data_IF_771347668019
#
_entry.id   IF_771347668019
#
_cell.length_a   1.000
_cell.length_b   1.000
_cell.length_c   1.000
_cell.angle_alpha   90.00
_cell.angle_beta   90.00
_cell.angle_gamma   90.00
#
_symmetry.space_group_name_H-M   'P 1'
#
loop_
_entity.id
_entity.type
_entity.pdbx_description
1 polymer ?
#
# COMPACT_ATOMS: atom_id res chain seq x y z
N UNK A 1 24.44 -3.86 3.94
CA UNK A 1 23.03 -3.40 3.42
C UNK A 1 22.53 -4.35 4.67
N UNK A 2 21.47 -3.82 5.10
CA UNK A 2 20.27 -4.24 5.84
C UNK A 2 19.55 -5.63 5.44
N UNK A 3 19.11 -5.31 4.08
CA UNK A 3 17.97 -5.85 3.48
C UNK A 3 18.38 -5.61 1.82
N UNK A 4 17.99 -6.64 1.27
CA UNK A 4 17.57 -6.49 -0.42
C UNK A 4 16.93 -6.09 -0.88
N UNK A 5 15.56 -6.18 -0.61
CA UNK A 5 14.27 -5.57 -1.05
C UNK A 5 13.62 -4.43 0.03
N UNK A 6 12.51 -3.79 -0.66
CA UNK A 6 11.76 -3.01 -0.28
C UNK A 6 10.80 -2.74 -0.49
N UNK A 7 9.81 -2.43 -0.02
CA UNK A 7 8.29 -2.42 -0.60
C UNK A 7 7.62 -1.19 0.61
N UNK A 8 7.08 -0.07 -0.36
CA UNK A 8 6.41 0.95 0.66
C UNK A 8 5.36 1.00 -0.18
N UNK A 9 4.21 1.58 0.60
CA UNK A 9 2.87 1.66 0.47
C UNK A 9 2.11 3.32 0.68
N UNK A 10 1.14 3.15 0.14
CA UNK A 10 0.38 4.85 0.43
C UNK A 10 -1.40 4.41 0.54
N UNK A 11 -1.86 4.68 1.86
CA UNK A 11 -3.58 4.22 2.47
C UNK A 11 -3.70 5.75 1.91
N UNK A 12 -5.06 5.85 0.84
CA UNK A 12 -5.94 6.89 0.91
C UNK A 12 -7.05 6.28 0.96
N UNK A 13 -7.55 7.01 2.17
CA UNK A 13 -8.81 6.72 2.55
C UNK A 13 -9.80 7.91 1.85
N UNK A 14 -11.14 8.15 1.87
CA UNK A 14 -11.82 9.05 0.44
C UNK A 14 -13.69 8.38 1.38
N UNK A 15 -14.10 8.81 1.42
CA UNK A 15 -15.46 9.12 1.99
C UNK A 15 -16.32 8.21 1.07
N UNK A 16 -16.35 8.31 0.10
CA UNK A 16 -17.37 7.57 -1.06
C UNK A 16 -16.99 7.07 -2.47
N UNK A 17 -16.50 6.08 -3.06
CA UNK A 17 -15.83 6.28 -4.35
C UNK A 17 -17.33 6.05 -5.59
N UNK A 18 -18.54 6.41 -4.84
CA UNK A 18 -19.47 6.20 -5.62
C UNK A 18 -19.61 7.54 -6.32
N UNK A 19 -19.71 9.05 -5.84
CA UNK A 19 -19.59 10.12 -5.51
C UNK A 19 -19.09 10.78 -7.11
N UNK A 20 -19.56 11.78 -7.35
CA UNK A 20 -18.98 12.21 -8.77
C UNK A 20 -17.36 13.02 -8.33
N UNK A 21 -17.94 13.28 -7.20
CA UNK A 21 -16.24 14.13 -6.27
C UNK A 21 -16.04 13.39 -5.10
N UNK A 22 -15.18 12.72 -5.27
CA UNK A 22 -14.84 11.90 -3.88
C UNK A 22 -13.90 13.04 -2.41
N UNK A 23 -14.19 12.73 -1.37
CA UNK A 23 -13.34 13.46 -1.16
C UNK A 23 -12.16 12.74 -0.07
N UNK A 24 -10.93 13.13 -0.19
CA UNK A 24 -9.76 12.58 0.75
C UNK A 24 -9.91 12.83 2.32
N UNK A 25 -10.51 11.99 3.05
CA UNK A 25 -10.63 11.99 4.17
C UNK A 25 -9.13 11.82 5.48
N UNK A 26 -8.52 11.03 4.90
CA UNK A 26 -7.31 11.33 5.78
C UNK A 26 -6.30 10.36 4.36
N UNK A 27 -4.70 10.20 4.84
CA UNK A 27 -3.64 9.85 3.81
C UNK A 27 -2.36 8.96 4.90
N UNK A 28 -2.23 8.00 4.82
CA UNK A 28 -1.15 7.07 5.47
C UNK A 28 -0.07 6.73 5.25
N UNK A 29 0.99 7.06 5.34
CA UNK A 29 2.19 6.56 4.35
C UNK A 29 3.20 5.78 5.03
N UNK A 30 3.65 4.90 4.49
CA UNK A 30 4.41 3.75 5.28
C UNK A 30 6.15 4.65 5.48
N UNK A 31 6.48 3.91 6.79
CA UNK A 31 7.83 4.25 7.32
C UNK A 31 8.24 3.14 7.07
N UNK A 32 7.99 2.07 7.79
CA UNK A 32 8.31 0.15 7.63
C UNK A 32 7.37 -0.19 7.39
N UNK A 33 7.35 -1.89 7.23
CA UNK A 33 6.75 -2.67 7.24
C UNK A 33 5.22 -2.66 7.88
N UNK A 34 5.26 -2.46 8.52
CA UNK A 34 4.12 -2.22 10.23
C UNK A 34 3.52 -0.80 10.34
N UNK A 35 4.43 0.22 9.78
CA UNK A 35 4.18 1.75 10.99
C UNK A 35 4.13 2.59 9.40
N UNK A 36 2.78 3.30 9.88
CA UNK A 36 2.52 4.46 9.13
C UNK A 36 2.80 5.80 9.77
N UNK A 37 3.15 6.68 8.82
CA UNK A 37 2.96 8.27 9.00
C UNK A 37 1.15 8.75 8.87
N UNK A 38 0.75 9.67 9.49
CA UNK A 38 -0.71 9.79 9.32
C UNK A 38 -0.59 11.21 9.46
N UNK A 39 0.29 12.15 9.15
CA UNK A 39 0.54 13.21 8.84
C UNK A 39 0.93 13.71 7.48
N UNK A 40 -0.06 14.70 6.84
CA UNK A 40 -0.24 15.20 5.08
C UNK A 40 1.66 16.04 5.12
N UNK A 41 2.04 15.44 5.04
CA UNK A 41 3.93 16.09 4.31
C UNK A 41 4.16 15.43 3.02
N UNK A 42 3.50 16.08 2.14
CA UNK A 42 3.76 15.83 0.55
C UNK A 42 4.99 16.92 -0.01
N UNK A 43 5.34 16.54 -1.28
CA UNK A 43 6.08 17.60 -1.95
C UNK A 43 5.47 17.18 -3.39
N UNK A 44 6.08 17.89 -4.39
CA UNK A 44 5.36 17.28 -5.98
C UNK A 44 6.20 16.01 -6.52
N UNK A 45 6.05 15.01 -7.38
CA UNK A 45 6.64 14.14 -7.63
C UNK A 45 6.58 13.59 -9.07
N UNK A 46 6.37 12.06 -9.42
CA UNK A 46 5.88 11.90 -10.70
C UNK A 46 5.05 10.81 -10.59
N UNK A 47 4.33 10.45 -11.43
CA UNK A 47 3.02 10.05 -11.72
C UNK A 47 3.87 7.98 -12.23
N UNK A 48 3.28 7.17 -11.88
CA UNK A 48 3.67 5.69 -12.36
C UNK A 48 2.53 5.24 -13.11
N UNK A 49 2.68 4.33 -14.04
CA UNK A 49 1.55 3.83 -14.40
C UNK A 49 1.18 2.36 -12.91
N UNK A 50 -0.22 2.62 -13.14
CA UNK A 50 -0.91 1.75 -12.16
C UNK A 50 -1.77 0.43 -12.90
N UNK A 51 -1.34 -0.38 -11.70
CA UNK A 51 -1.95 -1.83 -12.03
C UNK A 51 -2.74 -1.96 -10.90
N UNK A 52 -3.77 -2.37 -10.80
CA UNK A 52 -4.97 -2.63 -9.63
C UNK A 52 -4.34 -4.39 -9.62
N UNK A 53 -4.94 -4.55 -8.38
CA UNK A 53 -4.66 -6.23 -8.20
C UNK A 53 -5.30 -7.03 -8.85
N UNK A 54 -6.79 -6.76 -9.29
CA UNK A 54 -7.33 -7.43 -9.93
C UNK A 54 -6.83 -7.78 -11.13
N UNK A 55 -6.15 -6.85 -11.61
CA UNK A 55 -5.47 -6.81 -13.05
C UNK A 55 -4.35 -7.13 -13.72
N UNK A 56 -4.05 -8.14 -12.26
CA UNK A 56 -2.31 -8.10 -12.36
C UNK A 56 -3.29 -9.98 -12.79
N UNK A 57 -2.24 -10.75 -13.75
CA UNK A 57 -2.37 -12.11 -13.72
C UNK A 57 -2.28 -12.88 -12.61
N UNK A 58 -2.60 -14.07 -12.27
CA UNK A 58 -3.03 -15.30 -11.30
C UNK A 58 -1.08 -15.55 -11.19
N UNK A 59 -0.76 -15.62 -12.14
CA UNK A 59 1.13 -15.83 -11.46
C UNK A 59 1.88 -14.68 -10.73
N UNK A 60 1.04 -13.42 -11.30
CA UNK A 60 1.82 -12.43 -10.72
C UNK A 60 1.36 -12.47 -9.03
N UNK A 61 0.10 -12.71 -8.96
CA UNK A 61 -0.78 -12.38 -7.46
C UNK A 61 -0.26 -13.85 -7.00
N UNK A 62 -0.06 -14.67 -7.23
CA UNK A 62 0.69 -15.62 -7.01
C UNK A 62 2.14 -15.85 -6.09
N UNK A 63 2.92 -14.89 -7.28
CA UNK A 63 3.83 -14.74 -6.72
C UNK A 63 4.63 -13.39 -5.90
N UNK A 64 3.22 -12.72 -5.73
CA UNK A 64 3.30 -11.24 -4.73
C UNK A 64 2.72 -11.54 -3.55
N UNK A 65 2.09 -12.80 -3.36
CA UNK A 65 1.65 -13.65 -2.08
C UNK A 65 2.75 -14.56 -1.49
N UNK A 66 3.66 -14.94 -2.08
CA UNK A 66 4.64 -15.49 -1.51
C UNK A 66 5.60 -14.82 -1.06
N UNK A 67 5.70 -14.98 0.27
CA UNK A 67 6.83 -14.03 1.28
C UNK A 67 7.89 -14.79 1.76
N UNK A 68 8.97 -16.18 0.45
CA UNK A 68 9.64 -16.27 0.21
C UNK A 68 10.47 -15.52 -0.76
N UNK A 69 9.42 -14.60 -1.55
CA UNK A 69 10.39 -13.75 -2.64
C UNK A 69 10.58 -12.56 -2.23
N UNK A 70 10.35 -11.78 -0.97
CA UNK A 70 11.00 -10.56 -0.86
C UNK A 70 11.82 -10.71 0.51
N UNK A 71 12.25 -11.67 0.96
CA UNK A 71 13.11 -12.07 2.12
C UNK A 71 12.29 -11.07 3.16
N UNK A 72 12.71 -10.51 3.87
CA UNK A 72 12.26 -9.16 5.03
C UNK A 72 11.42 -8.37 4.67
N UNK A 73 11.05 -8.36 3.47
CA UNK A 73 10.25 -6.95 3.30
C UNK A 73 8.58 -7.83 2.88
N UNK A 74 7.69 -6.96 3.39
CA UNK A 74 6.46 -7.50 2.92
C UNK A 74 5.59 -6.63 1.90
N UNK A 75 4.99 -7.49 1.27
CA UNK A 75 4.01 -6.38 0.15
C UNK A 75 2.59 -6.11 0.88
N UNK A 76 2.39 -4.64 0.54
CA UNK A 76 1.89 -4.30 1.56
C UNK A 76 -0.04 -4.38 0.96
N UNK A 77 -0.04 -5.24 -0.18
CA UNK A 77 -1.38 -5.34 -0.66
C UNK A 77 -1.44 -6.99 -1.49
N UNK A 78 -0.53 -7.63 -0.51
CA UNK A 78 -1.18 -9.20 -0.75
C UNK A 78 -2.00 -9.58 0.08
N UNK A 79 -2.63 -10.73 -0.34
CA UNK A 79 -3.66 -10.83 0.62
C UNK A 79 -3.47 -11.54 2.29
N UNK A 80 -2.39 -12.02 2.54
CA UNK A 80 -1.73 -12.21 3.71
C UNK A 80 -1.87 -10.89 4.75
N UNK A 81 -1.47 -9.47 3.93
CA UNK A 81 -0.69 -8.62 4.55
C UNK A 81 -2.01 -7.44 4.32
N UNK A 82 -2.34 -7.30 3.50
CA UNK A 82 -4.12 -6.32 2.99
C UNK A 82 -4.51 -5.60 4.25
N UNK A 83 -5.65 -6.55 4.95
CA UNK A 83 -6.57 -5.78 6.04
C UNK A 83 -5.50 -5.59 7.29
N UNK A 84 -4.44 -5.87 7.52
CA UNK A 84 -3.71 -5.58 9.08
C UNK A 84 -2.67 -4.35 8.68
N UNK A 85 -2.57 -4.34 7.48
CA UNK A 85 -2.12 -2.70 6.48
C UNK A 85 -2.87 -1.57 6.95
N UNK A 86 -4.00 -1.90 6.44
CA UNK A 86 -5.25 -1.36 6.19
C UNK A 86 -5.45 -0.66 8.11
N UNK A 87 -5.56 -1.17 8.94
CA UNK A 87 -5.70 -1.31 10.16
C UNK A 87 -5.02 -0.26 10.71
N UNK A 88 -3.36 -0.79 10.40
CA UNK A 88 -2.44 -0.10 10.78
C UNK A 88 -2.13 1.26 10.79
N UNK A 89 -2.69 1.59 8.94
CA UNK A 89 -3.08 2.60 8.73
C UNK A 89 -4.02 3.77 8.74
N UNK A 90 -5.09 3.29 9.53
CA UNK A 90 -6.18 3.65 9.59
C UNK A 90 -5.89 5.02 10.51
N UNK A 91 -6.54 6.59 10.17
CA UNK A 91 -5.66 7.48 10.06
C UNK A 91 -6.10 8.29 11.97
N UNK A 92 -7.32 7.79 12.15
CA UNK A 92 -8.14 8.06 13.70
C UNK A 92 -8.13 7.54 14.49
#
# INVERSE_FOLDING_TARGET
PTRRHDWKSVVVWIDNPDLETPKIVGVSMSKSDTKYYKELKTWDGEYQDLIMWEQLTDAARVALNDSKNFGRAEVPFSDEHYEDHLDKAWPL
#
